data_IF_475721812162
#
_entry.id   IF_475721812162
#
_cell.length_a   1.000
_cell.length_b   1.000
_cell.length_c   1.000
_cell.angle_alpha   90.00
_cell.angle_beta   90.00
_cell.angle_gamma   90.00
#
_symmetry.space_group_name_H-M   'P 1'
#
loop_
_entity.id
_entity.type
_entity.pdbx_description
1 polymer ?
#
# COMPACT_ATOMS: atom_id res chain seq x y z
N UNK A 1 -4.80 -0.10 -11.00
CA UNK A 1 -5.98 -0.83 -11.00
C UNK A 1 -7.10 -0.08 -10.90
N UNK A 2 -8.22 0.91 -11.37
CA UNK A 2 -9.22 1.56 -11.40
C UNK A 2 -9.91 1.03 -9.76
N UNK A 3 -10.16 -0.54 -9.44
CA UNK A 3 -10.83 -0.95 -8.32
C UNK A 3 -9.89 -1.16 -7.18
N UNK A 4 -9.63 -0.75 -6.22
CA UNK A 4 -8.58 -1.02 -5.05
C UNK A 4 -9.21 -2.92 -4.79
N UNK A 5 -9.74 -3.13 -4.60
CA UNK A 5 -10.18 -4.30 -4.23
C UNK A 5 -9.68 -5.82 -4.39
N UNK A 6 -9.22 -5.06 -6.25
CA UNK A 6 -8.72 -6.37 -7.06
C UNK A 6 -7.79 -7.22 -6.27
N UNK A 7 -6.76 -6.46 -5.96
CA UNK A 7 -5.64 -6.81 -5.68
C UNK A 7 -6.20 -8.26 -4.36
N UNK A 8 -6.63 -7.51 -3.18
CA UNK A 8 -7.39 -8.10 -2.03
C UNK A 8 -8.11 -9.08 -2.28
N UNK A 9 -8.91 -9.41 -3.35
CA UNK A 9 -9.70 -10.17 -3.34
C UNK A 9 -8.82 -11.37 -4.21
N UNK A 10 -8.38 -11.15 -4.87
CA UNK A 10 -7.28 -11.65 -5.80
C UNK A 10 -6.19 -12.86 -4.69
N UNK A 11 -6.00 -11.99 -3.59
CA UNK A 11 -4.88 -13.41 -2.79
C UNK A 11 -6.09 -13.62 -1.70
N UNK A 12 -7.03 -12.91 -1.44
CA UNK A 12 -7.89 -13.86 -0.88
C UNK A 12 -8.28 -15.17 -1.44
N UNK A 13 -8.66 -15.01 -2.91
CA UNK A 13 -9.52 -16.41 -3.96
C UNK A 13 -8.05 -16.92 -4.64
N UNK A 14 -7.13 -16.93 -4.75
CA UNK A 14 -6.19 -17.93 -5.06
C UNK A 14 -4.69 -17.67 -4.35
N UNK A 15 -5.08 -17.34 -3.29
CA UNK A 15 -3.90 -17.97 -2.10
C UNK A 15 -4.01 -19.34 -1.39
N UNK A 16 -3.33 -19.91 -1.40
CA UNK A 16 -3.35 -21.09 -1.03
C UNK A 16 -3.17 -21.25 0.36
N UNK A 17 -3.89 -22.23 0.71
CA UNK A 17 -3.60 -22.46 2.94
C UNK A 17 -2.25 -22.09 3.41
N UNK A 18 -2.00 -21.16 4.29
CA UNK A 18 -0.79 -20.77 4.79
C UNK A 18 0.33 -20.22 4.04
N UNK A 19 -0.48 -19.53 3.25
CA UNK A 19 0.22 -18.97 2.20
C UNK A 19 1.06 -17.75 2.69
N UNK A 20 2.23 -17.27 2.69
CA UNK A 20 2.60 -15.72 3.31
C UNK A 20 2.52 -14.81 2.19
N UNK A 21 1.76 -13.73 2.75
CA UNK A 21 1.47 -12.49 2.08
C UNK A 21 2.66 -11.50 2.33
N UNK A 22 3.41 -10.86 1.45
CA UNK A 22 4.05 -9.43 2.03
C UNK A 22 3.30 -8.39 0.76
N UNK A 23 2.77 -7.64 0.93
CA UNK A 23 2.46 -6.16 0.34
C UNK A 23 2.84 -4.78 0.83
N UNK A 24 3.89 -4.41 0.20
CA UNK A 24 4.66 -3.23 0.21
C UNK A 24 4.10 -2.51 -0.38
N UNK A 25 4.01 -1.05 -0.18
CA UNK A 25 3.13 0.07 -1.19
C UNK A 25 3.32 1.33 -0.76
N UNK A 26 3.46 2.88 -1.65
CA UNK A 26 3.61 3.76 -1.01
C UNK A 26 2.08 4.21 0.20
N UNK A 27 2.53 5.12 0.80
CA UNK A 27 1.42 5.71 1.74
C UNK A 27 1.42 7.14 0.96
N UNK A 28 0.03 7.49 0.64
CA UNK A 28 -0.76 8.87 0.19
C UNK A 28 -0.06 10.06 1.84
N UNK A 29 0.86 10.65 2.13
CA UNK A 29 0.98 12.12 2.31
C UNK A 29 -0.03 12.53 3.18
N UNK A 30 -0.51 13.21 3.77
CA UNK A 30 -1.71 13.83 4.17
C UNK A 30 -1.98 15.45 3.22
N UNK A 31 -0.76 15.51 3.00
CA UNK A 31 -1.39 17.11 1.93
C UNK A 31 0.14 17.13 0.82
N UNK A 32 -0.27 18.08 0.28
CA UNK A 32 0.64 18.59 -0.79
C UNK A 32 2.16 19.08 -0.10
N UNK A 33 1.96 19.95 0.66
CA UNK A 33 3.61 20.02 1.29
C UNK A 33 4.18 18.92 1.64
N UNK A 34 3.54 17.89 2.82
CA UNK A 34 3.56 17.11 2.78
C UNK A 34 4.70 15.99 1.62
N UNK A 35 3.66 15.52 0.80
CA UNK A 35 4.38 15.31 -0.74
C UNK A 35 5.93 15.97 -1.52
N UNK A 36 5.29 16.86 -1.41
CA UNK A 36 6.55 17.90 -2.22
C UNK A 36 8.09 17.46 -0.86
N UNK A 37 8.06 17.71 0.33
CA UNK A 37 9.12 17.33 1.32
C UNK A 37 9.14 15.77 0.82
N UNK A 38 9.11 14.77 0.77
CA UNK A 38 9.05 13.82 0.78
C UNK A 38 10.14 13.66 -1.00
N UNK A 39 9.42 14.40 -1.81
CA UNK A 39 10.77 14.30 -3.06
C UNK A 39 11.67 14.77 -3.01
N UNK A 40 11.74 15.89 -1.66
CA UNK A 40 12.93 16.80 -1.86
C UNK A 40 13.91 15.52 -0.66
N UNK A 41 13.21 14.90 0.34
CA UNK A 41 13.95 14.61 1.09
C UNK A 41 14.39 12.71 0.76
N UNK A 42 14.18 12.39 -0.37
CA UNK A 42 14.26 10.76 -0.88
C UNK A 42 14.55 10.84 -2.48
N UNK A 43 13.82 12.17 -3.18
CA UNK A 43 14.41 11.95 -4.65
C UNK A 43 15.29 13.37 -5.06
N UNK A 44 15.81 14.40 -4.05
CA UNK A 44 16.91 15.10 -3.99
C UNK A 44 17.22 15.51 -5.81
N UNK A 45 18.12 14.78 -5.78
CA UNK A 45 18.73 14.74 -6.94
C UNK A 45 18.07 14.25 -8.40
N UNK A 46 16.75 13.39 -8.35
CA UNK A 46 16.25 13.00 -9.54
C UNK A 46 16.13 13.94 -10.57
N UNK A 47 16.31 13.75 -11.82
CA UNK A 47 15.89 14.35 -12.76
C UNK A 47 14.30 14.87 -12.63
N UNK A 48 13.65 16.20 -13.78
CA UNK A 48 12.72 16.77 -13.24
C UNK A 48 11.50 15.46 -13.21
N UNK A 49 11.30 14.54 -14.24
CA UNK A 49 10.39 13.88 -14.66
C UNK A 49 10.35 12.89 -13.44
N UNK A 50 11.68 13.11 -13.21
CA UNK A 50 10.96 11.31 -12.10
C UNK A 50 10.51 11.45 -10.43
N UNK A 51 10.82 13.34 -10.63
CA UNK A 51 10.40 13.49 -9.41
C UNK A 51 9.01 14.03 -9.58
N UNK A 52 8.43 14.31 -10.34
CA UNK A 52 7.31 14.66 -10.96
C UNK A 52 6.19 12.98 -10.84
N UNK A 53 7.03 12.10 -11.45
CA UNK A 53 6.33 10.75 -11.94
C UNK A 53 5.95 10.47 -10.27
N UNK A 54 6.93 10.07 -9.14
CA UNK A 54 6.91 10.33 -7.92
C UNK A 54 5.93 10.63 -7.02
N UNK A 55 5.76 12.43 -7.04
CA UNK A 55 4.49 12.73 -6.76
C UNK A 55 3.39 12.65 -6.88
N UNK A 56 2.70 12.65 -8.47
CA UNK A 56 2.11 11.39 -8.64
C UNK A 56 1.81 10.09 -8.41
N UNK A 57 2.47 9.26 -8.50
CA UNK A 57 2.28 7.98 -7.38
C UNK A 57 1.96 8.20 -6.13
N UNK A 58 2.60 9.37 -5.40
CA UNK A 58 2.36 9.78 -3.67
C UNK A 58 0.52 10.34 -3.49
N UNK A 59 0.65 10.78 -4.59
CA UNK A 59 -0.79 11.22 -5.01
C UNK A 59 -1.72 10.20 -5.05
N UNK A 60 -1.42 9.04 -5.69
CA UNK A 60 -2.61 7.99 -6.24
C UNK A 60 -2.26 6.77 -4.86
N UNK A 61 -1.38 7.05 -4.10
CA UNK A 61 -0.95 6.10 -3.01
C UNK A 61 -2.55 5.85 -2.65
N UNK A 62 -2.72 5.12 -1.96
CA UNK A 62 -4.04 5.08 -0.37
C UNK A 62 -3.40 5.55 0.82
N UNK A 63 -4.29 6.04 1.92
CA UNK A 63 -3.57 6.28 3.58
C UNK A 63 -3.96 4.86 4.00
N UNK A 64 -3.64 5.18 5.30
CA UNK A 64 -3.55 3.86 6.30
C UNK A 64 -4.91 3.56 6.47
N UNK A 65 -5.87 4.48 6.51
CA UNK A 65 -7.73 4.24 6.88
C UNK A 65 -7.96 3.36 5.49
N UNK A 66 -7.70 4.63 4.28
CA UNK A 66 -8.37 3.30 2.91
C UNK A 66 -7.95 2.41 2.83
N UNK A 67 -6.34 1.67 3.28
CA UNK A 67 -6.12 0.25 2.60
C UNK A 67 -6.75 -0.75 4.40
N UNK A 68 -6.58 -0.06 5.73
CA UNK A 68 -7.25 -0.91 6.66
C UNK A 68 -9.07 -1.10 6.34
N UNK A 69 -9.43 -0.42 5.66
CA UNK A 69 -11.39 -0.41 5.19
C UNK A 69 -10.96 -1.89 4.55
N UNK A 70 -10.19 -1.57 3.38
CA UNK A 70 -9.96 -2.83 2.45
C UNK A 70 -10.01 -3.57 2.83
N UNK A 71 -8.98 -4.36 3.54
CA UNK A 71 -8.36 -5.63 4.47
C UNK A 71 -9.63 -6.32 5.17
N UNK A 72 -10.45 -5.35 5.79
CA UNK A 72 -12.07 -5.23 6.32
C UNK A 72 -12.68 -5.74 5.63
N UNK A 73 -13.19 -5.36 4.32
CA UNK A 73 -14.28 -5.50 3.54
C UNK A 73 -13.65 -7.06 2.53
N UNK A 74 -11.98 -7.31 2.22
CA UNK A 74 -12.10 -8.48 2.08
C UNK A 74 -11.46 -9.45 2.66
N UNK A 75 -12.06 -9.37 3.80
CA UNK A 75 -12.42 -10.31 4.98
C UNK A 75 -10.47 -10.93 5.49
N UNK A 76 -9.58 -9.93 4.95
CA UNK A 76 -8.27 -10.30 5.22
C UNK A 76 -7.49 -10.08 6.89
N UNK A 77 -8.25 -8.70 7.49
CA UNK A 77 -7.66 -8.29 8.77
C UNK A 77 -7.63 -9.16 9.59
N UNK A 78 -7.89 -10.07 10.12
CA UNK A 78 -7.64 -11.05 11.15
C UNK A 78 -6.44 -12.02 10.97
N UNK A 79 -6.03 -11.67 9.52
CA UNK A 79 -4.61 -12.87 9.09
C UNK A 79 -3.81 -11.99 8.84
N UNK A 80 -4.30 -10.67 8.28
CA UNK A 80 -2.79 -10.16 7.38
C UNK A 80 -2.96 -8.41 8.67
N UNK A 81 -1.84 -7.80 8.90
CA UNK A 81 -1.60 -7.10 9.62
C UNK A 81 -0.79 -5.71 8.86
N UNK A 82 -1.38 -4.77 9.41
CA UNK A 82 -0.86 -3.86 8.25
C UNK A 82 -0.09 -2.69 9.40
N UNK A 83 1.24 -2.35 8.63
CA UNK A 83 2.51 -1.66 9.56
C UNK A 83 2.79 -0.51 8.89
N UNK A 84 3.58 0.13 9.24
CA UNK A 84 4.62 0.97 8.58
C UNK A 84 5.69 0.36 8.57
N UNK A 85 6.00 0.55 7.19
CA UNK A 85 7.42 -0.65 6.71
C UNK A 85 8.59 0.91 6.72
N UNK A 86 7.82 1.72 6.25
CA UNK A 86 9.24 3.28 6.27
C UNK A 86 8.40 4.50 6.52
N UNK A 87 8.81 5.62 6.53
CA UNK A 87 7.83 6.84 6.44
C UNK A 87 7.26 6.58 5.64
N UNK A 88 7.23 6.41 3.95
CA UNK A 88 6.37 6.39 2.91
C UNK A 88 5.85 5.30 2.88
N UNK A 89 6.02 4.27 3.44
CA UNK A 89 5.62 2.78 2.87
C UNK A 89 4.73 2.27 3.71
N UNK A 90 3.66 1.24 3.36
CA UNK A 90 3.12 0.23 4.55
C UNK A 90 3.73 -1.21 3.94
N UNK A 91 3.29 -1.97 5.21
CA UNK A 91 3.49 -3.03 4.62
C UNK A 91 2.52 -3.98 5.02
N UNK A 92 1.64 -4.78 4.54
CA UNK A 92 0.48 -5.44 4.84
C UNK A 92 1.23 -7.30 4.83
N UNK A 93 0.97 -7.97 5.90
CA UNK A 93 1.34 -9.15 6.07
C UNK A 93 1.10 -10.34 6.96
N UNK A 94 1.00 -11.58 6.42
CA UNK A 94 1.39 -12.48 7.52
C UNK A 94 0.77 -13.87 6.94
N UNK A 95 0.18 -14.80 6.80
CA UNK A 95 -0.59 -15.59 6.17
C UNK A 95 -2.08 -15.67 6.43
N UNK A 96 -2.50 -16.24 5.01
CA UNK A 96 -3.78 -16.75 4.85
C UNK A 96 -3.91 -18.31 5.53
N UNK A 97 -5.32 -18.10 6.60
CA UNK A 97 -5.77 -19.00 7.51
C UNK A 97 -6.90 -20.16 6.65
N UNK A 98 -7.65 -19.14 5.68
CA UNK A 98 -8.61 -20.49 4.92
C UNK A 98 -8.01 -20.43 3.52
N UNK A 99 -8.42 -21.77 3.26
CA UNK A 99 -8.31 -22.02 1.69
C UNK A 99 -10.16 -22.58 2.01
N UNK A 100 -11.11 -21.89 0.59
CA UNK A 100 -12.58 -22.38 0.25
C UNK A 100 -12.78 -23.80 0.94
#
# INVERSE_FOLDING_TARGET
LADPMVLWQAIGRYGERRAAVLVVDLLRPPDEESAELVIDTYVPDAPPMLRQDMLLSLRAAYTLEEISTQLQQAGLADNLALKMASPLQFAVCGHLTHSP
#
